data_IF_476606236936
#
_entry.id   IF_476606236936
#
_cell.length_a   1.000
_cell.length_b   1.000
_cell.length_c   1.000
_cell.angle_alpha   90.00
_cell.angle_beta   90.00
_cell.angle_gamma   90.00
#
_symmetry.space_group_name_H-M   'P 1'
#
loop_
_entity.id
_entity.type
_entity.pdbx_description
1 polymer ?
#
# COMPACT_ATOMS: atom_id res chain seq x y z
N UNK A 1 13.61 68.51 -31.61
CA UNK A 1 12.59 68.56 -30.77
C UNK A 1 12.55 67.13 -31.11
N UNK A 2 13.08 66.15 -30.31
CA UNK A 2 12.09 64.61 -30.46
C UNK A 2 11.05 64.44 -29.75
N UNK A 3 9.82 64.55 -30.82
CA UNK A 3 8.14 64.49 -30.55
C UNK A 3 8.27 63.63 -28.71
N UNK A 4 7.19 64.02 -28.08
CA UNK A 4 6.86 63.73 -26.48
C UNK A 4 6.36 62.41 -26.72
N UNK A 5 5.84 61.86 -27.95
CA UNK A 5 5.55 60.40 -28.37
C UNK A 5 6.37 59.66 -28.09
N UNK A 6 7.75 60.10 -29.04
CA UNK A 6 9.03 59.03 -29.37
C UNK A 6 9.64 58.75 -27.78
N UNK A 7 9.76 59.92 -27.03
CA UNK A 7 10.03 59.32 -25.91
C UNK A 7 9.30 58.53 -24.69
N UNK A 8 8.10 58.67 -24.87
CA UNK A 8 7.47 57.73 -24.11
C UNK A 8 7.13 56.39 -24.74
N UNK A 9 7.12 56.21 -25.63
CA UNK A 9 7.31 55.04 -26.47
C UNK A 9 8.52 54.06 -26.30
N UNK A 10 9.16 54.95 -26.39
CA UNK A 10 10.86 54.79 -25.80
C UNK A 10 10.70 54.05 -24.21
N UNK A 11 10.54 54.42 -23.45
CA UNK A 11 10.31 54.66 -21.99
C UNK A 11 9.36 53.19 -21.64
N UNK A 12 8.09 53.02 -22.73
CA UNK A 12 7.61 52.05 -22.59
C UNK A 12 8.26 50.82 -23.15
N UNK A 13 9.20 50.94 -24.06
CA UNK A 13 9.84 49.87 -24.66
C UNK A 13 11.00 49.31 -23.70
N UNK A 14 12.17 50.31 -23.01
CA UNK A 14 12.78 50.33 -22.04
C UNK A 14 12.15 49.49 -20.78
N UNK A 15 11.11 50.09 -20.18
CA UNK A 15 9.94 49.60 -19.48
C UNK A 15 9.84 48.12 -19.62
N UNK A 16 9.41 47.44 -20.84
CA UNK A 16 8.85 46.29 -21.01
C UNK A 16 10.10 45.76 -21.42
N UNK A 17 11.38 45.74 -21.91
CA UNK A 17 12.76 45.15 -22.23
C UNK A 17 13.55 44.89 -20.77
N UNK A 18 12.65 45.93 -19.96
CA UNK A 18 13.96 45.12 -18.64
C UNK A 18 12.96 44.82 -17.56
N UNK A 19 11.66 44.43 -17.36
CA UNK A 19 10.54 43.32 -16.76
C UNK A 19 11.25 42.28 -17.25
N UNK A 20 11.51 42.10 -18.80
CA UNK A 20 11.64 40.28 -19.18
C UNK A 20 13.16 40.21 -18.87
N UNK A 21 14.17 40.73 -19.18
CA UNK A 21 15.72 40.29 -18.88
C UNK A 21 15.46 40.37 -17.33
N UNK A 22 15.24 41.19 -16.61
CA UNK A 22 15.28 40.36 -14.90
C UNK A 22 14.35 39.79 -14.38
N UNK A 23 13.73 39.11 -15.29
CA UNK A 23 12.62 37.90 -15.02
C UNK A 23 13.58 36.73 -15.17
N UNK A 24 13.78 36.45 -16.03
CA UNK A 24 14.74 35.49 -16.06
C UNK A 24 15.87 35.30 -15.17
N UNK A 25 16.65 36.33 -14.82
CA UNK A 25 17.64 36.14 -13.88
C UNK A 25 16.99 35.99 -12.39
N UNK A 26 16.16 36.28 -12.34
CA UNK A 26 16.03 35.81 -10.85
C UNK A 26 15.03 34.38 -10.91
N UNK A 27 14.30 33.69 -11.95
CA UNK A 27 13.82 32.67 -12.14
C UNK A 27 15.34 31.57 -12.51
N UNK A 28 16.25 31.96 -12.54
CA UNK A 28 17.83 30.99 -13.01
C UNK A 28 18.34 31.02 -11.42
N UNK A 29 18.32 32.29 -10.63
CA UNK A 29 18.55 31.77 -9.15
C UNK A 29 17.84 31.32 -7.96
N UNK A 30 16.60 31.09 -8.81
CA UNK A 30 15.96 30.23 -7.68
C UNK A 30 16.07 28.66 -8.18
N UNK A 31 16.40 28.90 -9.42
CA UNK A 31 17.04 26.81 -10.20
C UNK A 31 17.47 26.94 -9.01
N UNK A 32 18.64 27.81 -8.82
CA UNK A 32 20.25 27.07 -7.65
C UNK A 32 19.83 27.22 -6.46
N UNK A 33 18.79 27.72 -6.11
CA UNK A 33 18.34 28.14 -4.81
C UNK A 33 17.99 26.56 -4.47
N UNK A 34 16.65 26.53 -5.41
CA UNK A 34 15.64 24.99 -5.66
C UNK A 34 16.48 23.89 -5.73
N UNK A 35 17.64 23.70 -6.52
CA UNK A 35 18.59 22.64 -6.63
C UNK A 35 19.33 22.57 -5.11
N UNK A 36 19.81 23.34 -4.32
CA UNK A 36 20.21 23.58 -2.91
C UNK A 36 19.58 22.82 -2.48
N UNK A 37 18.08 23.37 -2.35
CA UNK A 37 16.88 22.57 -1.74
C UNK A 37 17.07 21.33 -1.65
N UNK A 38 17.12 21.31 -2.45
CA UNK A 38 16.97 19.76 -3.04
C UNK A 38 17.90 18.49 -2.72
N UNK A 39 19.38 19.36 -1.88
CA UNK A 39 20.23 18.59 -0.80
C UNK A 39 20.94 19.12 0.50
N UNK A 40 19.60 19.51 0.78
CA UNK A 40 19.64 20.48 2.15
C UNK A 40 18.71 20.35 3.31
N UNK A 41 18.85 20.57 4.31
CA UNK A 41 17.73 20.55 5.18
C UNK A 41 17.31 22.16 5.52
N UNK A 42 16.41 22.96 4.63
CA UNK A 42 16.42 24.22 4.84
C UNK A 42 15.16 23.85 5.99
N UNK A 43 15.14 25.16 7.01
CA UNK A 43 13.91 26.02 7.75
C UNK A 43 12.39 26.11 7.17
N UNK A 44 11.72 25.60 7.87
CA UNK A 44 10.19 25.60 7.53
C UNK A 44 9.89 27.28 6.76
N UNK A 45 10.70 28.52 7.52
CA UNK A 45 10.74 30.15 6.93
C UNK A 45 11.08 30.08 5.51
N UNK A 46 12.59 29.26 5.42
CA UNK A 46 13.72 29.00 3.99
C UNK A 46 12.39 28.62 2.93
N UNK A 47 11.99 27.48 3.62
CA UNK A 47 10.44 26.73 2.30
C UNK A 47 9.09 27.47 1.83
N UNK A 48 8.87 28.71 2.77
CA UNK A 48 7.65 29.45 2.94
C UNK A 48 8.28 30.30 2.15
N UNK A 49 9.44 31.13 2.34
CA UNK A 49 9.92 32.34 1.32
C UNK A 49 10.36 31.56 -0.15
N UNK A 50 10.73 30.06 -0.47
CA UNK A 50 11.77 29.60 -1.52
C UNK A 50 10.01 29.54 -2.25
N UNK A 51 8.83 29.37 -1.67
CA UNK A 51 7.28 28.71 -2.33
C UNK A 51 7.29 30.20 -3.23
N UNK A 52 7.08 30.78 -1.80
CA UNK A 52 6.62 32.27 -2.41
C UNK A 52 7.52 33.23 -3.58
N UNK A 53 9.14 32.94 -3.34
CA UNK A 53 9.54 33.44 -4.66
C UNK A 53 9.39 32.67 -6.03
N UNK A 54 9.05 31.47 -6.01
CA UNK A 54 8.86 30.43 -6.95
C UNK A 54 7.63 31.17 -7.56
N UNK A 55 6.18 31.09 -7.02
CA UNK A 55 5.10 31.47 -7.29
C UNK A 55 5.30 32.43 -8.30
N UNK A 56 5.91 33.87 -7.84
CA UNK A 56 6.54 35.15 -8.30
C UNK A 56 6.95 34.67 -9.39
N UNK A 57 7.97 34.00 -9.83
CA UNK A 57 8.42 33.41 -10.59
C UNK A 57 7.54 32.75 -12.21
N UNK A 58 6.70 31.68 -11.66
CA UNK A 58 5.85 30.85 -12.24
C UNK A 58 4.59 32.20 -13.19
N UNK A 59 4.12 32.92 -12.46
CA UNK A 59 3.36 34.21 -13.25
C UNK A 59 3.70 34.75 -14.32
N UNK A 60 5.48 34.85 -14.28
CA UNK A 60 5.81 35.51 -15.62
C UNK A 60 6.25 34.81 -16.28
N UNK A 61 6.43 33.56 -16.64
CA UNK A 61 7.12 32.70 -16.97
C UNK A 61 6.29 32.84 -18.31
N UNK A 62 6.73 32.62 -19.89
CA UNK A 62 5.81 32.54 -20.59
C UNK A 62 6.21 31.26 -21.08
N UNK A 63 6.95 30.53 -21.32
CA UNK A 63 7.37 29.01 -21.46
C UNK A 63 6.37 28.09 -20.53
N UNK A 64 5.05 27.54 -21.26
CA UNK A 64 4.33 26.95 -21.12
C UNK A 64 5.09 25.61 -20.28
N UNK A 65 5.49 25.03 -20.74
CA UNK A 65 6.45 23.67 -19.99
C UNK A 65 7.67 23.93 -18.90
N UNK A 66 8.10 25.20 -18.67
CA UNK A 66 8.47 25.36 -17.67
C UNK A 66 7.19 25.85 -16.55
N UNK A 67 6.50 26.41 -17.07
CA UNK A 67 5.39 26.53 -15.98
C UNK A 67 4.71 25.82 -15.48
N UNK A 68 4.75 24.44 -16.12
CA UNK A 68 4.24 23.78 -15.44
C UNK A 68 4.74 22.52 -14.65
N UNK A 69 6.72 22.54 -15.30
CA UNK A 69 7.31 21.70 -14.18
C UNK A 69 7.78 22.66 -12.74
N UNK A 70 7.77 24.04 -12.42
CA UNK A 70 7.57 25.13 -11.51
C UNK A 70 6.54 24.75 -11.02
N UNK A 71 5.59 24.78 -11.78
CA UNK A 71 4.05 24.52 -10.92
C UNK A 71 4.22 23.35 -9.93
N UNK A 72 4.68 21.79 -11.23
CA UNK A 72 4.94 20.85 -10.51
C UNK A 72 5.47 20.89 -8.57
N UNK A 73 6.84 21.80 -9.02
CA UNK A 73 7.71 21.51 -8.33
C UNK A 73 7.83 22.28 -7.11
N UNK A 74 6.50 23.56 -6.75
CA UNK A 74 5.99 24.04 -5.96
C UNK A 74 4.81 23.25 -5.20
N UNK A 75 3.88 22.80 -5.78
CA UNK A 75 3.13 21.21 -5.74
C UNK A 75 3.98 20.36 -4.54
N UNK A 76 5.21 19.99 -4.80
CA UNK A 76 5.94 19.45 -3.92
C UNK A 76 6.70 19.94 -2.69
N UNK A 77 6.75 21.48 -2.89
CA UNK A 77 7.17 22.10 -1.87
C UNK A 77 6.38 22.56 -0.74
N UNK A 78 4.81 23.08 -1.02
CA UNK A 78 3.85 22.84 -0.53
C UNK A 78 3.56 21.44 0.37
N UNK A 79 3.87 20.32 -0.45
CA UNK A 79 3.95 19.26 0.52
C UNK A 79 4.73 18.36 1.50
N UNK A 80 6.11 19.14 1.23
CA UNK A 80 7.08 19.59 2.48
C UNK A 80 7.03 19.75 3.37
N UNK A 81 6.11 21.27 3.39
CA UNK A 81 5.56 22.12 4.47
C UNK A 81 4.36 21.88 5.03
N UNK A 82 3.33 20.36 4.76
CA UNK A 82 2.76 19.84 5.13
C UNK A 82 1.01 21.60 4.46
N UNK A 83 1.60 21.93 3.95
CA UNK A 83 0.24 22.89 3.57
C UNK A 83 -0.68 21.92 2.12
N UNK A 84 -1.15 21.47 3.12
CA UNK A 84 -2.25 20.37 2.16
C UNK A 84 -3.41 21.53 1.13
N UNK A 85 -3.81 22.59 1.55
CA UNK A 85 -4.72 23.24 0.91
C UNK A 85 -4.20 23.63 -0.22
N UNK A 86 -2.86 24.47 0.01
CA UNK A 86 -2.24 24.83 -1.41
C UNK A 86 -1.73 24.06 -1.75
N UNK A 87 -1.21 22.86 -1.66
CA UNK A 87 -0.87 21.83 -2.74
C UNK A 87 -1.98 21.07 -3.85
N UNK A 88 -3.57 20.94 -3.12
CA UNK A 88 -4.37 20.88 -3.75
C UNK A 88 -4.74 21.93 -4.72
N UNK A 89 -4.40 23.24 -4.52
CA UNK A 89 -4.66 23.90 -5.48
C UNK A 89 -3.23 24.08 -6.40
N UNK A 90 -2.33 24.18 -6.06
CA UNK A 90 -1.09 23.60 -7.57
C UNK A 90 -1.24 22.07 -7.82
N UNK A 91 -2.14 21.25 -7.62
CA UNK A 91 -2.54 20.35 -8.11
C UNK A 91 -3.55 20.66 -9.79
N UNK A 92 -4.69 20.83 -8.76
CA UNK A 92 -5.20 22.22 -10.06
C UNK A 92 -5.11 22.76 -11.00
N UNK A 93 -3.57 23.76 -10.95
CA UNK A 93 -3.03 24.27 -11.89
C UNK A 93 -2.32 23.53 -12.70
N UNK A 94 -1.42 22.80 -11.60
CA UNK A 94 -0.77 21.63 -12.85
C UNK A 94 -1.57 20.70 -13.85
N UNK A 95 -2.57 20.52 -13.74
CA UNK A 95 -3.42 19.55 -14.45
C UNK A 95 -3.71 20.54 -15.62
N UNK A 96 -4.00 21.70 -15.47
CA UNK A 96 -4.72 22.57 -16.12
C UNK A 96 -3.68 22.80 -16.94
N UNK A 97 -2.43 23.68 -16.36
CA UNK A 97 -1.33 23.82 -17.21
C UNK A 97 -0.94 22.66 -18.40
N UNK A 98 -0.83 21.55 -17.61
CA UNK A 98 -0.07 20.04 -18.59
C UNK A 98 -1.37 19.95 -19.38
N UNK A 99 -2.76 19.95 -19.10
CA UNK A 99 -3.05 19.58 -20.25
C UNK A 99 -3.21 18.43 -20.90
N UNK A 100 -3.46 18.34 -22.41
CA UNK A 100 -2.70 17.33 -23.74
C UNK A 100 -1.65 17.54 -24.12
N UNK A 101 -0.34 18.45 -23.58
CA UNK A 101 0.82 18.61 -24.56
C UNK A 101 1.64 18.52 -23.81
N UNK A 102 0.96 18.11 -21.63
CA UNK A 102 2.19 17.00 -21.33
C UNK A 102 1.73 16.11 -20.42
N UNK A 103 0.82 15.05 -21.15
CA UNK A 103 0.29 13.94 -20.51
C UNK A 103 0.75 13.45 -18.91
N UNK A 104 2.46 12.91 -18.85
CA UNK A 104 3.33 12.77 -17.77
C UNK A 104 2.50 13.93 -17.11
N UNK A 105 2.75 14.50 -16.69
CA UNK A 105 2.66 15.73 -15.35
C UNK A 105 0.81 15.93 -15.55
N UNK A 106 0.50 15.87 -16.67
CA UNK A 106 -1.08 16.25 -15.82
C UNK A 106 -1.81 14.68 -15.40
N UNK A 107 -1.10 13.35 -15.73
CA UNK A 107 -1.48 12.03 -15.13
C UNK A 107 -1.08 12.20 -13.72
N UNK A 108 0.54 12.30 -13.36
CA UNK A 108 1.11 12.90 -12.09
C UNK A 108 -0.05 13.88 -10.91
N UNK A 109 -0.13 14.63 -11.54
CA UNK A 109 -0.89 15.64 -10.67
C UNK A 109 -2.50 15.37 -10.22
N UNK A 110 -3.01 14.64 -11.71
CA UNK A 110 -4.27 14.39 -10.94
C UNK A 110 -4.12 12.99 -10.28
N UNK A 111 -3.18 12.08 -10.19
CA UNK A 111 -2.84 11.30 -8.84
C UNK A 111 -2.51 11.69 -7.54
N UNK A 112 -1.78 12.94 -7.60
CA UNK A 112 -1.57 13.29 -6.31
C UNK A 112 -3.05 14.28 -5.65
N UNK A 113 -3.52 15.06 -6.94
CA UNK A 113 -5.01 15.44 -6.20
C UNK A 113 -6.14 14.32 -5.81
N UNK A 114 -5.97 13.27 -6.84
CA UNK A 114 -7.25 12.33 -6.16
C UNK A 114 -6.18 11.61 -4.02
N UNK A 115 -5.44 11.51 -4.61
CA UNK A 115 -4.32 10.95 -3.27
C UNK A 115 -4.82 12.70 -1.97
N UNK A 116 -4.59 13.55 -2.30
CA UNK A 116 -5.67 15.09 -1.61
C UNK A 116 -6.65 15.03 -0.99
N UNK A 117 -7.34 14.65 -2.12
CA UNK A 117 -8.87 14.59 -2.15
C UNK A 117 -9.58 13.64 -1.11
N UNK A 118 -8.72 12.36 -1.22
CA UNK A 118 -9.12 11.48 -0.49
C UNK A 118 -8.64 11.45 0.95
N UNK A 119 -7.36 12.07 1.21
CA UNK A 119 -7.05 12.84 2.91
C UNK A 119 -8.11 14.02 3.20
N UNK A 120 -8.59 15.11 2.44
CA UNK A 120 -9.10 15.71 2.94
C UNK A 120 -10.47 15.48 3.33
N UNK A 121 -11.26 14.06 2.45
CA UNK A 121 -12.47 13.53 2.89
C UNK A 121 -12.27 12.99 3.93
N UNK A 122 -11.03 12.43 4.57
CA UNK A 122 -10.56 11.70 5.98
C UNK A 122 -10.60 13.11 7.17
N UNK A 123 -10.18 14.25 7.02
CA UNK A 123 -9.74 15.09 7.80
C UNK A 123 -11.43 15.60 8.58
N UNK A 124 -11.98 15.77 7.83
CA UNK A 124 -13.60 16.41 7.92
C UNK A 124 -14.13 15.57 8.86
N UNK A 125 -13.99 14.27 9.35
CA UNK A 125 -14.70 13.38 9.63
C UNK A 125 -14.03 13.67 11.36
N UNK A 126 -13.09 14.26 11.62
CA UNK A 126 -13.47 15.12 13.21
C UNK A 126 -12.52 14.16 14.39
N UNK A 127 -11.50 13.46 13.50
CA UNK A 127 -10.35 12.75 14.46
C UNK A 127 -9.19 13.30 14.37
N UNK A 128 -9.54 14.06 15.89
CA UNK A 128 -8.17 14.51 16.61
C UNK A 128 -7.02 13.91 16.56
N UNK A 129 -6.03 14.35 15.64
CA UNK A 129 -4.88 13.94 15.30
C UNK A 129 -3.97 14.86 15.85
N UNK A 130 -3.44 14.72 17.24
CA UNK A 130 -1.89 15.24 17.62
C UNK A 130 -1.03 14.60 17.28
N UNK A 131 -0.07 14.94 16.48
CA UNK A 131 1.02 14.30 15.93
C UNK A 131 2.51 15.27 16.24
N UNK A 132 3.59 14.55 16.99
CA UNK A 132 4.58 15.10 17.74
C UNK A 132 5.97 15.88 16.97
N UNK A 133 6.02 15.08 15.42
CA UNK A 133 6.94 14.73 14.84
C UNK A 133 6.39 15.05 13.40
N UNK A 134 7.18 16.07 12.85
CA UNK A 134 7.02 16.69 11.42
C UNK A 134 7.21 15.82 10.37
N UNK A 135 7.76 14.04 10.62
CA UNK A 135 7.67 13.01 9.48
C UNK A 135 6.49 12.55 9.19
N UNK A 136 5.43 12.50 9.82
CA UNK A 136 4.47 11.27 9.52
C UNK A 136 3.37 11.66 8.57
N UNK A 137 2.86 13.22 8.55
CA UNK A 137 1.86 13.77 7.78
C UNK A 137 2.52 13.97 6.49
N UNK A 138 3.50 13.93 6.18
CA UNK A 138 3.67 14.05 4.84
C UNK A 138 4.11 12.44 3.97
N UNK A 139 4.49 11.87 4.76
CA UNK A 139 4.74 10.18 4.43
C UNK A 139 3.29 10.01 4.27
N UNK A 140 2.25 10.47 5.07
CA UNK A 140 0.86 10.08 4.46
C UNK A 140 0.27 10.70 3.47
N UNK A 141 0.15 11.57 3.10
CA UNK A 141 -0.25 12.17 1.72
C UNK A 141 0.62 11.66 0.46
N UNK A 142 2.08 11.65 1.16
CA UNK A 142 2.74 11.39 -0.40
C UNK A 142 2.85 9.50 -0.28
N UNK A 143 2.15 8.55 0.55
CA UNK A 143 1.79 7.09 0.61
C UNK A 143 0.46 7.18 -0.27
N UNK A 144 -0.43 8.27 -0.02
CA UNK A 144 -1.43 8.18 -0.93
C UNK A 144 -1.41 9.20 -2.32
N UNK A 145 -0.34 10.03 -2.77
CA UNK A 145 0.43 10.72 -3.69
C UNK A 145 1.82 9.94 -4.56
N UNK A 146 2.38 9.42 -3.68
CA UNK A 146 3.72 8.99 -4.43
C UNK A 146 4.77 10.10 -4.84
N UNK A 147 5.17 10.81 -4.19
CA UNK A 147 6.54 11.38 -4.38
C UNK A 147 7.61 12.19 -2.94
N UNK A 148 8.70 12.40 -2.75
CA UNK A 148 9.07 11.76 -0.91
C UNK A 148 10.46 12.86 -1.78
N UNK A 149 10.85 13.50 -0.86
CA UNK A 149 12.07 13.88 0.51
C UNK A 149 12.28 14.32 1.70
N UNK A 150 13.06 14.44 2.41
CA UNK A 150 13.84 13.53 3.34
C UNK A 150 14.50 13.74 4.55
N UNK A 151 13.94 12.88 5.43
CA UNK A 151 14.89 11.91 6.33
C UNK A 151 14.53 11.44 7.54
N UNK A 152 13.19 10.56 6.97
CA UNK A 152 12.94 9.56 7.26
C UNK A 152 12.14 8.80 5.88
N UNK A 153 12.80 8.53 4.99
CA UNK A 153 11.81 8.09 3.29
C UNK A 153 12.92 7.46 3.05
N UNK A 154 12.32 6.35 2.58
CA UNK A 154 12.66 5.20 1.71
C UNK A 154 13.22 5.35 0.20
N UNK A 155 12.33 6.46 -0.12
CA UNK A 155 12.20 6.90 -1.53
C UNK A 155 12.20 8.15 -1.90
N UNK A 156 13.41 8.56 -2.79
CA UNK A 156 13.09 9.93 -3.99
C UNK A 156 11.64 10.21 -4.80
N UNK A 157 11.79 11.25 -5.32
CA UNK A 157 10.51 11.33 -6.25
C UNK A 157 11.07 10.76 -7.46
N UNK A 158 12.36 10.37 -8.16
CA UNK A 158 12.49 9.87 -9.65
C UNK A 158 12.05 8.04 -9.05
N UNK A 159 12.49 7.30 -8.15
CA UNK A 159 12.29 6.04 -7.10
C UNK A 159 10.78 5.83 -7.24
N UNK A 160 10.12 7.06 -6.88
CA UNK A 160 8.87 6.95 -6.86
C UNK A 160 7.88 6.63 -8.22
N UNK A 161 8.74 7.99 -9.48
CA UNK A 161 8.52 7.55 -10.94
C UNK A 161 8.55 6.41 -11.55
N UNK A 162 10.09 5.83 -11.07
CA UNK A 162 10.30 4.68 -11.30
C UNK A 162 8.84 3.30 -10.69
N UNK A 163 8.53 3.79 -9.66
CA UNK A 163 8.21 2.59 -9.37
C UNK A 163 6.20 2.15 -9.66
N UNK A 164 5.79 4.08 -9.95
CA UNK A 164 4.26 3.81 -10.75
C UNK A 164 5.05 3.52 -12.31
N UNK A 165 6.06 3.73 -12.91
CA UNK A 165 6.14 3.15 -14.31
C UNK A 165 6.61 1.92 -13.83
N UNK A 166 6.77 1.00 -13.08
CA UNK A 166 7.05 -0.14 -13.03
C UNK A 166 5.44 -1.04 -12.79
N UNK A 167 4.80 -0.39 -13.92
CA UNK A 167 3.30 -1.22 -14.25
C UNK A 167 3.16 -1.38 -15.53
N UNK A 168 3.87 -2.96 -16.24
CA UNK A 168 3.77 -3.38 -17.16
C UNK A 168 2.05 -3.65 -17.07
N UNK A 169 1.39 -3.45 -18.51
CA UNK A 169 0.20 -4.00 -19.08
C UNK A 169 -0.02 -5.23 -19.05
N UNK A 170 -0.62 -5.98 -18.80
CA UNK A 170 -1.04 -7.56 -18.79
C UNK A 170 -2.16 -7.83 -20.28
N UNK A 171 -2.03 -8.33 -21.26
CA UNK A 171 -0.81 -9.17 -21.62
C UNK A 171 0.10 -7.68 -21.97
N UNK A 172 1.40 -7.61 -22.45
CA UNK A 172 2.31 -7.00 -23.43
C UNK A 172 3.39 -7.41 -23.89
N UNK A 173 3.71 -6.91 -25.08
CA UNK A 173 5.28 -7.53 -25.61
C UNK A 173 6.41 -7.18 -25.24
N UNK A 174 6.22 -6.02 -23.85
CA UNK A 174 7.58 -5.66 -23.64
C UNK A 174 8.00 -6.52 -22.38
N UNK A 175 7.10 -7.90 -21.74
CA UNK A 175 7.31 -8.44 -20.63
C UNK A 175 8.99 -8.93 -20.68
N UNK A 176 9.90 -8.89 -21.40
CA UNK A 176 11.15 -9.59 -21.45
C UNK A 176 12.49 -8.51 -20.80
N UNK A 177 11.72 -7.21 -21.38
CA UNK A 177 12.32 -6.07 -21.04
C UNK A 177 12.09 -5.78 -19.44
N UNK A 178 10.90 -5.82 -19.15
CA UNK A 178 10.28 -5.30 -17.90
C UNK A 178 11.02 -6.67 -16.73
N UNK A 179 10.81 -7.81 -17.17
CA UNK A 179 11.36 -8.78 -16.38
C UNK A 179 12.99 -8.35 -15.91
N UNK A 180 13.64 -8.11 -17.02
CA UNK A 180 15.37 -7.92 -16.56
C UNK A 180 15.49 -6.56 -16.07
N UNK A 181 14.41 -5.87 -15.58
CA UNK A 181 14.34 -4.54 -15.22
C UNK A 181 14.40 -5.58 -13.43
N UNK A 182 13.68 -5.79 -12.99
CA UNK A 182 13.56 -6.41 -11.92
C UNK A 182 14.35 -7.33 -11.49
N UNK A 183 14.90 -8.30 -12.11
CA UNK A 183 15.96 -9.38 -11.59
C UNK A 183 17.35 -8.20 -11.67
N UNK A 184 17.56 -7.00 -12.32
CA UNK A 184 18.82 -6.34 -11.81
C UNK A 184 18.91 -5.80 -10.93
N UNK A 185 17.10 -5.44 -10.49
CA UNK A 185 16.67 -4.84 -9.22
C UNK A 185 17.80 -5.66 -8.00
N UNK A 186 17.22 -6.46 -8.06
CA UNK A 186 17.99 -7.77 -7.25
C UNK A 186 19.72 -8.59 -7.48
N UNK A 187 20.05 -8.26 -8.77
CA UNK A 187 20.92 -8.41 -8.98
C UNK A 187 20.66 -10.43 -9.52
N UNK A 188 19.48 -10.96 -10.04
CA UNK A 188 19.69 -12.28 -9.98
C UNK A 188 19.44 -12.51 -11.32
N UNK A 189 19.43 -13.65 -11.82
CA UNK A 189 19.24 -13.93 -13.56
C UNK A 189 17.75 -14.76 -13.16
N UNK A 190 17.44 -15.13 -11.81
CA UNK A 190 16.10 -16.13 -12.07
C UNK A 190 14.57 -15.65 -11.83
N UNK A 191 13.90 -16.15 -12.75
CA UNK A 191 12.56 -15.46 -12.77
C UNK A 191 11.82 -16.88 -13.52
N UNK A 192 10.80 -16.31 -13.08
CA UNK A 192 9.16 -17.73 -13.83
C UNK A 192 8.28 -16.60 -14.50
N UNK A 193 7.51 -16.20 -14.90
CA UNK A 193 6.21 -16.10 -14.90
C UNK A 193 4.99 -16.90 -15.91
N UNK A 194 4.26 -16.67 -14.91
CA UNK A 194 3.10 -17.18 -14.24
C UNK A 194 1.79 -16.64 -14.52
N UNK A 195 1.09 -16.73 -15.75
CA UNK A 195 -0.38 -15.67 -15.72
C UNK A 195 0.53 -14.20 -15.78
N UNK A 196 -0.19 -13.31 -15.35
CA UNK A 196 0.00 -12.18 -14.52
C UNK A 196 1.17 -11.79 -13.54
N UNK A 197 1.52 -13.17 -13.02
CA UNK A 197 2.58 -13.01 -11.69
C UNK A 197 3.79 -13.28 -12.70
N UNK A 198 4.82 -12.19 -11.93
CA UNK A 198 6.43 -12.72 -12.27
C UNK A 198 6.76 -13.05 -11.06
N UNK A 199 7.58 -14.33 -10.64
CA UNK A 199 8.55 -14.44 -9.52
C UNK A 199 9.92 -14.06 -10.08
N UNK A 200 10.26 -13.30 -9.13
CA UNK A 200 11.75 -12.82 -9.71
C UNK A 200 12.79 -13.44 -8.22
N UNK A 201 13.61 -14.05 -8.22
CA UNK A 201 14.70 -14.63 -7.08
C UNK A 201 14.19 -15.76 -7.42
N UNK A 202 13.65 -16.48 -8.08
CA UNK A 202 12.87 -17.78 -7.75
C UNK A 202 14.01 -18.98 -8.71
N UNK A 203 14.86 -19.79 -8.07
CA UNK A 203 15.50 -20.77 -8.38
C UNK A 203 14.77 -22.18 -8.94
N UNK A 204 13.73 -21.87 -9.02
CA UNK A 204 13.14 -23.47 -8.95
C UNK A 204 13.55 -24.35 -7.61
N UNK A 205 12.75 -24.37 -6.71
CA UNK A 205 13.18 -24.68 -5.23
C UNK A 205 14.04 -25.87 -5.28
N UNK A 206 15.30 -26.35 -4.39
CA UNK A 206 16.28 -27.04 -3.88
C UNK A 206 15.26 -27.55 -3.17
N UNK A 207 14.88 -29.47 -3.13
CA UNK A 207 14.34 -29.81 -2.74
C UNK A 207 15.15 -30.32 -1.04
N UNK A 208 14.35 -29.83 0.03
CA UNK A 208 13.91 -30.48 1.48
C UNK A 208 14.96 -31.78 1.89
N UNK A 209 15.95 -31.30 1.34
CA UNK A 209 17.17 -32.20 2.08
C UNK A 209 17.88 -31.45 3.08
N UNK A 210 18.06 -30.38 3.59
CA UNK A 210 18.13 -29.56 4.93
C UNK A 210 17.14 -29.19 6.17
N UNK A 211 16.15 -30.57 6.06
CA UNK A 211 15.68 -30.19 7.32
C UNK A 211 16.33 -29.40 8.38
N UNK A 212 16.23 -27.79 8.48
CA UNK A 212 17.27 -27.17 9.23
C UNK A 212 15.81 -27.42 10.62
N UNK A 213 16.83 -28.30 11.54
CA UNK A 213 16.34 -28.57 13.12
C UNK A 213 16.39 -27.25 13.13
N UNK A 214 15.31 -26.86 13.58
CA UNK A 214 14.67 -25.15 13.93
C UNK A 214 14.81 -25.09 15.38
N UNK A 215 16.12 -24.00 15.21
CA UNK A 215 16.55 -23.46 16.48
C UNK A 215 15.70 -22.58 16.88
N UNK A 216 15.28 -22.60 17.89
CA UNK A 216 14.06 -21.65 18.35
C UNK A 216 13.98 -20.36 17.86
N UNK A 217 12.24 -20.52 17.16
CA UNK A 217 11.55 -19.04 17.08
C UNK A 217 11.48 -17.81 18.21
N UNK A 218 12.34 -16.68 17.95
CA UNK A 218 12.50 -15.82 19.32
C UNK A 218 11.34 -14.80 18.39
N UNK A 219 10.44 -15.05 17.73
CA UNK A 219 8.99 -14.48 17.35
C UNK A 219 7.54 -15.23 17.41
N UNK A 220 7.75 -17.05 17.90
CA UNK A 220 6.87 -17.96 17.72
C UNK A 220 6.97 -19.08 18.70
N UNK A 221 7.39 -19.62 20.19
CA UNK A 221 7.86 -20.42 20.65
C UNK A 221 6.82 -21.50 20.35
N UNK A 222 7.57 -22.29 19.59
CA UNK A 222 7.01 -23.65 19.09
C UNK A 222 8.09 -24.96 19.55
N UNK A 223 8.06 -25.44 20.39
CA UNK A 223 8.69 -27.13 21.43
C UNK A 223 7.48 -27.90 21.01
N UNK A 224 7.66 -28.45 19.56
CA UNK A 224 7.13 -30.11 19.51
C UNK A 224 7.39 -30.58 18.05
N UNK A 225 8.23 -31.91 18.00
CA UNK A 225 8.78 -32.46 17.04
C UNK A 225 7.58 -32.83 16.08
N UNK A 226 7.36 -32.39 14.88
CA UNK A 226 5.84 -32.90 14.30
C UNK A 226 6.83 -34.17 13.42
N UNK A 227 6.23 -35.43 13.22
CA UNK A 227 6.36 -36.59 12.44
C UNK A 227 6.87 -36.38 11.15
N UNK A 228 7.55 -36.45 10.29
CA UNK A 228 7.99 -36.17 9.27
C UNK A 228 7.32 -37.36 8.12
N UNK A 229 6.24 -37.80 7.68
CA UNK A 229 5.59 -38.21 6.89
C UNK A 229 5.88 -37.62 5.39
N UNK A 230 6.59 -37.93 4.37
CA UNK A 230 6.89 -37.55 3.44
C UNK A 230 5.71 -36.60 2.33
N UNK A 231 6.03 -35.50 1.83
CA UNK A 231 5.21 -34.88 0.95
C UNK A 231 5.99 -34.31 0.11
N UNK A 232 6.11 -35.18 -1.75
CA UNK A 232 7.00 -34.68 -2.44
C UNK A 232 7.19 -33.15 -2.65
N UNK A 233 8.45 -33.05 -3.17
CA UNK A 233 9.28 -31.92 -3.57
C UNK A 233 8.58 -31.47 -4.79
N UNK A 234 7.62 -31.09 -4.90
CA UNK A 234 7.82 -30.36 -6.06
C UNK A 234 7.26 -28.98 -5.79
N UNK A 235 8.30 -28.38 -6.74
CA UNK A 235 8.25 -26.80 -7.02
C UNK A 235 6.62 -25.86 -6.40
N UNK A 236 5.84 -26.31 -5.71
CA UNK A 236 5.07 -25.67 -5.25
C UNK A 236 4.17 -24.41 -5.55
N UNK A 237 4.69 -23.20 -6.39
CA UNK A 237 4.84 -22.19 -6.30
C UNK A 237 3.54 -21.46 -7.76
N UNK A 238 4.32 -22.17 -8.91
CA UNK A 238 3.84 -21.67 -10.00
C UNK A 238 2.36 -22.15 -10.00
N UNK A 239 2.21 -23.50 -10.15
CA UNK A 239 0.79 -24.30 -10.37
C UNK A 239 -0.45 -23.54 -9.35
N UNK A 240 0.11 -23.36 -7.86
CA UNK A 240 -1.13 -23.05 -6.87
C UNK A 240 -1.49 -21.75 -7.06
N UNK A 241 -0.35 -21.20 -7.86
CA UNK A 241 -0.44 -19.90 -8.03
C UNK A 241 -1.93 -19.21 -8.92
N UNK A 242 -2.02 -20.34 -9.93
CA UNK A 242 -2.80 -20.45 -11.21
C UNK A 242 -4.03 -20.92 -10.98
N UNK A 243 -4.48 -21.83 -9.67
CA UNK A 243 -5.42 -22.69 -9.14
C UNK A 243 -5.87 -21.33 -8.16
N UNK A 244 -5.20 -20.66 -7.65
CA UNK A 244 -5.57 -18.99 -6.70
C UNK A 244 -6.32 -18.70 -7.88
N UNK A 245 -5.64 -18.16 -8.51
CA UNK A 245 -6.26 -17.23 -9.48
C UNK A 245 -7.50 -17.88 -10.18
N UNK A 246 -7.16 -19.02 -10.53
CA UNK A 246 -8.78 -19.83 -11.22
C UNK A 246 -9.88 -19.95 -10.15
N UNK A 247 -9.58 -19.77 -9.16
CA UNK A 247 -10.21 -20.07 -7.72
C UNK A 247 -11.45 -18.40 -7.54
N UNK A 248 -10.20 -17.55 -7.10
CA UNK A 248 -10.66 -16.23 -6.99
C UNK A 248 -12.00 -15.92 -8.00
N UNK A 249 -11.27 -16.31 -9.50
CA UNK A 249 -12.11 -16.02 -10.59
C UNK A 249 -13.41 -16.81 -10.71
N UNK A 250 -13.34 -17.42 -10.21
CA UNK A 250 -14.56 -18.74 -10.68
C UNK A 250 -15.60 -18.47 -9.07
N UNK A 251 -15.38 -18.14 -7.86
CA UNK A 251 -15.76 -17.88 -6.75
C UNK A 251 -16.03 -16.71 -6.60
N UNK A 252 -15.52 -15.66 -7.13
CA UNK A 252 -16.09 -14.28 -6.40
C UNK A 252 -15.85 -13.15 -7.77
N UNK A 253 -15.86 -13.53 -8.90
CA UNK A 253 -15.65 -13.19 -9.82
C UNK A 253 -14.56 -11.82 -10.08
N UNK A 254 -13.37 -11.65 -9.40
CA UNK A 254 -12.15 -11.40 -9.33
C UNK A 254 -11.79 -11.21 -10.95
N UNK A 255 -11.44 -9.73 -11.59
CA UNK A 255 -11.07 -9.50 -12.14
C UNK A 255 -9.56 -9.84 -12.81
N UNK A 256 -9.42 -10.09 -14.12
CA UNK A 256 -7.53 -10.90 -14.07
C UNK A 256 -7.09 -9.40 -13.66
N UNK A 257 -5.93 -9.01 -13.47
CA UNK A 257 -4.98 -8.35 -13.45
C UNK A 257 -4.90 -7.50 -14.75
N UNK A 258 -4.75 -6.18 -14.65
CA UNK A 258 -4.42 -5.08 -15.93
C UNK A 258 -2.94 -4.76 -16.03
N UNK A 259 -2.11 -5.36 -15.03
CA UNK A 259 -0.59 -5.68 -15.01
C UNK A 259 -0.26 -6.72 -14.42
N UNK A 260 0.91 -6.97 -14.96
CA UNK A 260 1.90 -7.78 -14.04
C UNK A 260 2.08 -7.54 -12.77
N UNK A 261 1.80 -8.42 -12.28
CA UNK A 261 2.37 -8.22 -10.12
C UNK A 261 3.46 -9.06 -10.30
N UNK A 262 4.71 -8.12 -10.05
CA UNK A 262 5.73 -8.92 -9.32
C UNK A 262 5.51 -9.31 -8.26
N UNK A 263 6.29 -10.58 -8.30
CA UNK A 263 6.60 -11.55 -6.73
C UNK A 263 7.85 -11.54 -6.23
N UNK A 264 8.75 -10.63 -5.45
CA UNK A 264 9.80 -11.06 -4.97
C UNK A 264 10.79 -11.30 -3.84
N UNK A 265 11.01 -12.80 -4.35
CA UNK A 265 11.30 -14.01 -3.62
C UNK A 265 12.59 -14.06 -2.68
N UNK A 266 12.89 -13.79 -1.31
CA UNK A 266 13.92 -14.00 -0.51
C UNK A 266 14.28 -15.01 -0.17
N UNK A 267 15.35 -15.60 -0.74
CA UNK A 267 15.19 -16.81 0.21
C UNK A 267 16.62 -17.18 1.00
N UNK A 268 16.73 -17.21 2.50
CA UNK A 268 17.57 -17.34 3.85
C UNK A 268 16.68 -18.18 4.24
N UNK A 269 17.96 -18.75 5.78
CA UNK A 269 17.29 -19.28 6.75
C UNK A 269 16.59 -18.25 8.10
N UNK A 270 15.64 -18.50 8.52
CA UNK A 270 14.42 -17.87 9.11
C UNK A 270 15.64 -17.66 10.87
N UNK A 271 16.45 -16.57 10.63
CA UNK A 271 17.17 -16.14 11.83
C UNK A 271 16.96 -14.89 11.91
N UNK A 272 17.78 -14.07 12.79
CA UNK A 272 18.00 -12.71 13.06
C UNK A 272 18.69 -11.88 12.28
N UNK A 273 20.12 -13.01 11.55
CA UNK A 273 20.48 -12.78 10.54
C UNK A 273 20.02 -12.97 9.17
N UNK A 274 19.42 -13.67 8.52
CA UNK A 274 18.21 -13.93 7.33
C UNK A 274 17.14 -12.71 7.48
N UNK A 275 16.88 -12.35 8.55
CA UNK A 275 15.74 -11.15 8.72
C UNK A 275 16.30 -9.55 8.90
N UNK A 276 17.04 -9.68 8.91
CA UNK A 276 18.09 -8.18 8.34
C UNK A 276 18.60 -8.19 7.17
N UNK A 277 18.88 -9.79 6.30
CA UNK A 277 19.17 -10.08 5.12
C UNK A 277 18.05 -9.64 4.49
N UNK A 278 16.59 -10.01 4.46
CA UNK A 278 15.50 -9.68 4.29
C UNK A 278 14.93 -8.00 4.05
N UNK A 279 15.25 -7.49 5.22
CA UNK A 279 15.25 -5.58 5.49
C UNK A 279 16.20 -5.32 4.48
N UNK A 280 17.03 -5.86 4.30
CA UNK A 280 18.06 -5.07 3.28
C UNK A 280 17.83 -5.02 1.75
N UNK A 281 17.24 -6.43 1.78
CA UNK A 281 16.07 -6.89 0.38
C UNK A 281 14.81 -5.96 0.04
N UNK A 282 14.28 -5.62 0.84
CA UNK A 282 12.99 -4.72 1.05
C UNK A 282 13.58 -3.06 0.64
N UNK A 283 14.38 -3.30 1.46
CA UNK A 283 15.49 -2.03 1.39
C UNK A 283 15.51 -1.58 0.21
N UNK A 284 16.07 -2.62 -0.36
CA UNK A 284 16.68 -2.00 -2.53
C UNK A 284 15.50 -2.22 -3.16
N UNK A 285 14.52 -3.03 -3.15
CA UNK A 285 13.53 -3.22 -4.07
C UNK A 285 12.65 -1.48 -3.67
N UNK A 286 12.20 -1.58 -2.59
CA UNK A 286 10.93 -0.65 -1.84
C UNK A 286 12.16 0.23 -1.02
N UNK A 287 12.94 0.72 -0.91
CA UNK A 287 13.62 1.90 -0.19
C UNK A 287 13.26 1.87 1.47
N UNK A 288 12.65 1.14 1.56
CA UNK A 288 12.29 0.94 3.58
C UNK A 288 12.61 -0.45 3.52
N UNK A 289 13.07 -0.92 5.10
CA UNK A 289 13.04 -1.92 5.88
C UNK A 289 11.40 -2.85 5.91
N UNK A 290 11.81 -4.11 6.19
CA UNK A 290 10.59 -5.07 6.26
C UNK A 290 10.06 -4.86 7.13
N UNK A 291 10.28 -3.41 8.28
CA UNK A 291 8.88 -3.47 9.48
C UNK A 291 8.48 -4.39 10.27
N UNK A 292 8.92 -5.33 10.84
CA UNK A 292 8.84 -6.65 11.20
C UNK A 292 7.98 -7.61 10.62
N UNK A 293 7.40 -7.32 9.13
CA UNK A 293 6.85 -8.20 8.22
C UNK A 293 7.94 -8.87 7.82
N UNK A 294 7.11 -10.38 7.72
CA UNK A 294 8.09 -11.35 6.79
C UNK A 294 7.56 -11.37 5.02
N UNK A 295 6.58 -11.28 5.15
CA UNK A 295 5.89 -10.47 3.35
C UNK A 295 4.76 -9.22 3.92
N UNK A 296 5.00 -8.70 2.91
CA UNK A 296 4.28 -7.57 2.23
C UNK A 296 3.91 -7.46 1.24
N UNK A 297 2.54 -6.56 0.84
CA UNK A 297 2.38 -6.57 -0.33
C UNK A 297 2.31 -4.68 -0.71
N UNK A 298 2.92 -4.26 -1.47
CA UNK A 298 2.83 -2.68 -2.17
C UNK A 298 2.28 -2.27 -2.91
N UNK A 299 0.86 -1.56 -2.33
CA UNK A 299 0.05 -1.23 -3.34
C UNK A 299 0.57 -0.03 -4.47
N UNK A 300 1.46 0.68 -4.20
CA UNK A 300 2.07 1.28 -5.12
C UNK A 300 2.75 0.99 -6.38
N UNK A 301 3.47 -0.40 -6.58
CA UNK A 301 3.51 -1.03 -7.62
C UNK A 301 3.20 -2.06 -7.84
N UNK A 302 2.30 -2.57 -7.31
CA UNK A 302 1.36 -3.88 -6.95
C UNK A 302 2.23 -4.98 -6.90
N UNK A 303 3.18 -4.92 -6.67
CA UNK A 303 4.51 -6.09 -5.98
C UNK A 303 4.11 -6.78 -4.89
N UNK A 304 4.60 -8.37 -4.91
CA UNK A 304 4.78 -8.90 -3.34
C UNK A 304 5.90 -9.09 -3.30
N UNK A 305 6.33 -8.93 -1.81
CA UNK A 305 7.61 -9.22 -1.36
C UNK A 305 7.78 -10.02 -0.41
N UNK A 306 8.25 -11.56 -0.21
CA UNK A 306 7.70 -12.50 0.73
C UNK A 306 9.77 -13.06 0.95
N UNK A 307 9.57 -13.42 2.37
CA UNK A 307 10.87 -14.35 2.91
C UNK A 307 10.33 -15.95 2.80
N UNK A 308 11.10 -16.26 1.80
CA UNK A 308 10.43 -18.23 1.65
C UNK A 308 10.68 -18.80 2.81
N UNK A 309 11.50 -18.48 3.58
CA UNK A 309 11.69 -19.21 4.73
C UNK A 309 10.51 -19.55 5.69
N UNK A 310 9.18 -18.90 5.29
CA UNK A 310 8.12 -18.84 6.14
C UNK A 310 7.13 -20.06 4.91
N UNK A 311 6.28 -20.56 5.57
CA UNK A 311 5.46 -21.12 4.55
C UNK A 311 4.16 -20.18 3.14
N UNK A 312 3.71 -20.84 2.61
CA UNK A 312 3.33 -20.12 1.82
C UNK A 312 1.49 -19.59 2.25
N UNK A 313 0.97 -19.17 2.86
CA UNK A 313 0.28 -18.93 3.85
C UNK A 313 0.33 -17.61 3.93
N UNK A 314 1.25 -16.55 4.60
CA UNK A 314 1.90 -15.05 4.24
C UNK A 314 1.76 -14.49 2.77
N UNK A 315 2.49 -15.35 1.90
CA UNK A 315 2.80 -15.33 0.75
C UNK A 315 0.76 -14.72 -0.16
N UNK A 316 0.10 -15.88 0.08
CA UNK A 316 -1.05 -16.23 -0.89
C UNK A 316 -2.26 -14.80 -0.23
N UNK A 317 -1.78 -14.65 1.02
CA UNK A 317 -2.08 -13.23 1.89
C UNK A 317 -2.16 -12.21 0.71
N UNK A 318 -0.92 -12.03 0.80
CA UNK A 318 -0.30 -10.79 0.04
C UNK A 318 -0.49 -10.72 -1.24
N UNK A 319 -1.10 -12.08 -1.99
CA UNK A 319 -1.13 -11.77 -3.20
C UNK A 319 -2.77 -11.94 -3.19
N UNK A 320 -3.61 -12.11 -2.59
CA UNK A 320 -5.32 -11.47 -2.46
C UNK A 320 -5.06 -10.08 -2.25
N UNK A 321 -4.76 -9.90 -1.56
CA UNK A 321 -4.63 -8.60 -1.33
C UNK A 321 -4.32 -7.22 -2.64
N UNK A 322 -2.93 -7.81 -3.65
CA UNK A 322 -2.89 -7.71 -4.74
C UNK A 322 -3.45 -7.37 -5.80
N UNK A 323 -4.63 -9.21 -6.31
CA UNK A 323 -6.28 -9.10 -6.61
C UNK A 323 -7.07 -8.70 -6.03
N UNK A 324 -7.47 -8.28 -4.75
CA UNK A 324 -8.61 -7.60 -4.72
C UNK A 324 -7.99 -6.13 -4.98
N UNK A 325 -7.47 -5.28 -4.86
CA UNK A 325 -7.24 -3.79 -4.62
C UNK A 325 -7.15 -3.65 -5.95
N UNK A 326 -7.26 -4.16 -6.92
CA UNK A 326 -7.24 -3.63 -8.48
C UNK A 326 -9.20 -3.93 -8.52
N UNK A 327 -9.37 -5.02 -8.27
CA UNK A 327 -10.86 -4.93 -9.06
C UNK A 327 -12.06 -3.90 -7.77
N UNK A 328 -11.49 -3.59 -6.80
CA UNK A 328 -12.22 -2.93 -5.65
C UNK A 328 -11.13 -2.17 -4.96
N UNK A 329 -10.65 -0.93 -5.33
CA UNK A 329 -9.79 0.13 -5.05
C UNK A 329 -10.47 0.38 -3.42
N UNK A 330 -11.63 0.89 -3.28
CA UNK A 330 -12.23 1.40 -1.79
C UNK A 330 -12.34 0.11 -1.06
N UNK A 331 -12.10 -1.29 -1.62
CA UNK A 331 -11.75 -2.04 -0.32
C UNK A 331 -12.35 -2.27 1.41
N UNK A 332 -13.56 -2.10 2.06
CA UNK A 332 -13.05 -1.90 3.43
C UNK A 332 -12.17 -2.67 4.55
N UNK A 333 -11.52 -2.19 5.01
CA UNK A 333 -10.32 -2.44 5.68
C UNK A 333 -10.26 -4.09 5.89
N UNK A 334 -11.20 -4.15 6.97
CA UNK A 334 -11.90 -5.37 7.58
C UNK A 334 -12.28 -6.23 6.55
N UNK A 335 -13.10 -5.83 5.04
CA UNK A 335 -13.17 -7.45 3.84
C UNK A 335 -11.79 -7.45 3.77
N UNK A 336 -11.06 -6.79 3.19
CA UNK A 336 -9.42 -7.00 2.45
C UNK A 336 -9.14 -7.76 2.86
N UNK A 337 -8.57 -7.01 4.78
CA UNK A 337 -7.58 -8.38 5.47
C UNK A 337 -8.57 -9.70 6.03
N UNK A 338 -9.78 -9.71 6.58
CA UNK A 338 -10.84 -10.83 6.85
C UNK A 338 -10.70 -11.77 5.63
N UNK A 339 -10.61 -11.14 3.97
CA UNK A 339 -11.02 -12.05 2.59
C UNK A 339 -9.04 -12.59 2.44
N UNK A 340 -8.37 -11.49 2.13
CA UNK A 340 -6.75 -12.42 2.35
C UNK A 340 -6.64 -13.43 3.29
N UNK A 341 -7.13 -13.24 4.40
CA UNK A 341 -6.11 -14.35 5.43
C UNK A 341 -6.79 -15.52 5.61
N UNK A 342 -8.07 -15.60 4.90
CA UNK A 342 -8.31 -16.67 4.31
C UNK A 342 -7.64 -17.33 3.89
N UNK A 343 -6.89 -17.15 3.00
CA UNK A 343 -5.60 -18.41 1.88
C UNK A 343 -4.86 -18.06 2.97
N UNK A 344 -4.08 -17.45 4.37
CA UNK A 344 -3.04 -17.88 4.96
C UNK A 344 -2.96 -19.39 5.31
N UNK A 345 -4.64 -20.27 5.42
CA UNK A 345 -4.17 -21.86 5.87
C UNK A 345 -5.33 -21.88 5.35
N UNK A 346 -5.18 -23.30 4.01
CA UNK A 346 -6.57 -24.17 3.17
C UNK A 346 -6.29 -25.31 2.93
N UNK A 347 -7.72 -25.87 2.61
CA UNK A 347 -7.23 -26.74 3.12
C UNK A 347 -7.24 -27.21 1.47
N UNK A 348 -8.39 -28.73 0.84
CA UNK A 348 -8.55 -28.72 -0.62
C UNK A 348 -9.26 -27.41 -1.35
N UNK A 349 -9.09 -26.87 -2.23
CA UNK A 349 -10.15 -26.18 -3.04
C UNK A 349 -10.53 -24.91 -2.58
N UNK A 350 -8.95 -24.50 -1.95
CA UNK A 350 -8.91 -23.32 -0.76
C UNK A 350 -9.95 -22.93 0.13
N UNK A 351 -10.37 -23.63 0.82
CA UNK A 351 -11.12 -24.30 1.55
C UNK A 351 -10.52 -23.74 2.96
N UNK A 352 -10.87 -22.04 3.83
CA UNK A 352 -10.41 -21.54 4.73
C UNK A 352 -10.33 -22.51 5.86
N UNK A 353 -8.77 -22.71 6.42
CA UNK A 353 -9.19 -23.42 7.78
C UNK A 353 -8.87 -23.11 9.00
N UNK A 354 -9.40 -23.15 9.84
CA UNK A 354 -8.86 -22.58 11.28
C UNK A 354 -7.30 -22.96 11.95
N UNK A 355 -6.84 -21.30 12.28
CA UNK A 355 -5.55 -20.96 12.53
C UNK A 355 -4.98 -20.23 13.61
N UNK A 356 -4.02 -19.73 13.94
CA UNK A 356 -3.51 -19.53 14.93
C UNK A 356 -4.21 -18.02 15.69
N UNK A 357 -5.13 -17.30 14.53
CA UNK A 357 -5.99 -16.27 14.72
C UNK A 357 -7.58 -16.84 15.71
N UNK A 358 -7.73 -17.92 15.76
CA UNK A 358 -8.78 -18.48 16.56
C UNK A 358 -8.75 -18.47 18.13
N UNK A 359 -7.59 -18.20 18.55
CA UNK A 359 -6.54 -18.25 19.81
C UNK A 359 -7.42 -16.89 20.44
N UNK A 360 -7.15 -15.98 19.47
CA UNK A 360 -7.49 -14.35 19.51
C UNK A 360 -8.37 -13.96 20.16
N UNK A 361 -9.33 -14.90 19.22
CA UNK A 361 -11.17 -14.24 19.25
C UNK A 361 -11.54 -15.25 20.90
N UNK A 362 -10.98 -16.82 21.12
CA UNK A 362 -11.36 -17.36 22.08
C UNK A 362 -10.90 -16.84 23.70
N UNK A 363 -9.57 -16.21 23.49
CA UNK A 363 -9.13 -15.63 24.74
C UNK A 363 -9.73 -14.18 24.67
N UNK A 364 -10.18 -13.87 23.90
CA UNK A 364 -11.20 -12.11 23.69
C UNK A 364 -12.41 -12.77 24.54
N UNK A 365 -13.37 -13.62 23.96
CA UNK A 365 -14.50 -14.42 24.20
C UNK A 365 -14.21 -14.46 25.93
N UNK A 366 -13.52 -15.37 26.53
CA UNK A 366 -13.04 -15.57 28.10
C UNK A 366 -12.56 -14.39 28.61
N UNK A 367 -12.27 -13.19 28.39
CA UNK A 367 -11.75 -12.21 28.88
C UNK A 367 -13.15 -11.00 28.60
N UNK A 368 -14.13 -11.06 27.44
CA UNK A 368 -15.04 -10.34 27.40
C UNK A 368 -14.34 -8.89 26.57
N UNK A 369 -13.76 -8.79 25.67
CA UNK A 369 -12.60 -8.06 25.01
C UNK A 369 -13.27 -8.47 23.93
N UNK A 370 -14.36 -9.54 23.17
CA UNK A 370 -14.11 -9.20 21.94
C UNK A 370 -15.29 -8.14 21.08
N UNK A 371 -14.39 -7.92 19.75
CA UNK A 371 -14.79 -6.56 18.99
C UNK A 371 -16.49 -6.82 18.80
N UNK A 372 -17.38 -5.82 18.42
CA UNK A 372 -18.59 -5.96 18.39
C UNK A 372 -18.19 -5.83 16.96
N UNK A 373 -19.36 -6.46 15.87
CA UNK A 373 -19.16 -6.38 14.40
C UNK A 373 -19.54 -4.64 13.89
N UNK A 374 -20.35 -3.95 14.40
CA UNK A 374 -20.46 -2.45 14.21
C UNK A 374 -18.99 -1.73 14.60
N UNK A 375 -18.08 -1.78 15.27
CA UNK A 375 -16.45 -1.75 15.36
C UNK A 375 -15.96 -2.36 14.56
N UNK A 376 -15.92 -3.56 14.19
CA UNK A 376 -15.18 -3.97 12.77
C UNK A 376 -15.44 -3.07 11.71
N UNK A 377 -16.63 -2.71 11.66
CA UNK A 377 -17.71 -2.53 9.71
C UNK A 377 -16.94 -1.01 10.26
N UNK A 378 -16.51 -0.33 10.71
CA UNK A 378 -16.20 1.04 11.61
C UNK A 378 -14.65 1.18 11.27
N UNK A 379 -14.20 -0.07 11.43
CA UNK A 379 -12.83 0.02 11.76
C UNK A 379 -11.58 1.07 10.35
N UNK A 380 -10.66 1.22 10.73
CA UNK A 380 -9.72 2.26 9.88
C UNK A 380 -8.89 1.34 9.80
N UNK A 381 -7.85 1.92 8.87
CA UNK A 381 -6.29 1.16 8.74
C UNK A 381 -5.15 1.28 10.01
N UNK A 382 -5.51 2.14 10.67
CA UNK A 382 -4.07 1.99 11.70
C UNK A 382 -5.15 1.20 12.78
N UNK A 383 -6.58 0.95 13.08
CA UNK A 383 -6.62 0.12 13.75
C UNK A 383 -6.03 -1.78 13.40
N UNK A 384 -5.37 -2.03 12.17
CA UNK A 384 -4.50 -3.13 11.95
C UNK A 384 -3.08 -3.10 12.06
N UNK A 385 -2.64 -1.42 11.68
CA UNK A 385 -1.30 -1.51 11.65
C UNK A 385 -0.30 -0.82 12.70
N UNK A 386 -0.98 -0.09 13.54
CA UNK A 386 -0.38 0.56 14.46
C UNK A 386 -1.33 0.55 16.35
N UNK A 387 -2.63 0.34 15.73
CA UNK A 387 -3.70 -0.26 17.12
C UNK A 387 -3.41 -1.51 18.37
N UNK A 388 -3.44 -0.98 19.44
CA UNK A 388 -3.05 -1.87 20.83
C UNK A 388 -3.83 -3.26 20.20
N UNK A 389 -5.36 -3.05 19.76
CA UNK A 389 -6.25 -4.35 19.08
C UNK A 389 -5.79 -5.18 17.63
N UNK A 390 -4.79 -4.45 17.21
CA UNK A 390 -4.54 -4.99 15.72
C UNK A 390 -4.60 -6.36 15.49
N UNK A 391 -3.88 -7.32 16.35
CA UNK A 391 -3.89 -8.45 16.22
C UNK A 391 -5.94 -8.88 16.23
N UNK A 392 -6.35 -8.54 17.27
CA UNK A 392 -7.72 -8.66 17.56
C UNK A 392 -8.67 -8.22 16.49
N UNK A 393 -8.67 -7.22 15.84
CA UNK A 393 -9.27 -7.26 14.59
C UNK A 393 -8.94 -7.98 13.38
N UNK A 394 -7.55 -8.33 12.47
CA UNK A 394 -6.95 -9.14 11.87
C UNK A 394 -7.94 -10.99 12.40
N UNK A 395 -7.59 -10.89 14.00
CA UNK A 395 -8.67 -12.37 13.72
C UNK A 395 -10.04 -12.07 13.67
N UNK A 396 -10.60 -10.77 13.89
CA UNK A 396 -11.96 -10.87 13.69
C UNK A 396 -12.70 -10.63 12.07
N UNK A 397 -11.53 -9.97 11.55
CA UNK A 397 -11.69 -9.76 10.16
C UNK A 397 -11.82 -11.04 9.66
N UNK A 398 -10.79 -11.74 9.73
CA UNK A 398 -10.61 -13.88 9.35
C UNK A 398 -11.96 -14.35 8.94
N UNK A 399 -12.44 -14.52 10.89
CA UNK A 399 -13.17 -15.52 10.80
C UNK A 399 -14.84 -15.07 10.50
N UNK A 400 -14.97 -13.37 10.76
CA UNK A 400 -16.29 -13.16 10.08
C UNK A 400 -16.35 -13.15 8.50
N UNK A 401 -15.63 -12.84 7.83
CA UNK A 401 -15.22 -13.56 6.61
C UNK A 401 -15.62 -14.78 6.04
N UNK A 402 -14.94 -15.56 7.25
CA UNK A 402 -15.31 -17.27 6.76
C UNK A 402 -16.60 -17.76 7.35
N UNK A 403 -16.88 -16.49 8.04
CA UNK A 403 -18.40 -16.89 8.44
C UNK A 403 -19.84 -16.97 7.58
N UNK A 404 -19.37 -15.54 6.60
CA UNK A 404 -20.32 -14.97 5.61
C UNK A 404 -20.09 -16.43 4.45
N UNK A 405 -18.68 -16.46 4.36
CA UNK A 405 -18.67 -17.61 3.42
C UNK A 405 -19.00 -19.05 3.49
N UNK A 406 -18.78 -19.18 4.86
CA UNK A 406 -19.68 -20.74 5.57
C UNK A 406 -21.37 -20.21 5.45
N UNK A 407 -21.96 -19.56 5.33
CA UNK A 407 -23.11 -19.17 5.24
C UNK A 407 -23.87 -18.77 3.95
N UNK A 408 -22.97 -18.74 2.64
CA UNK A 408 -22.63 -18.39 1.61
C UNK A 408 -23.47 -17.16 1.24
N UNK A 409 -23.05 -16.33 2.06
CA UNK A 409 -23.58 -14.54 1.40
C UNK A 409 -22.09 -14.15 1.59
N UNK A 410 -21.08 -14.53 1.24
CA UNK A 410 -19.87 -13.16 0.98
C UNK A 410 -19.63 -13.14 -0.45
N UNK A 411 -20.25 -14.06 -1.13
CA UNK A 411 -20.07 -13.90 -2.91
C UNK A 411 -20.83 -12.71 -3.09
N UNK A 412 -22.18 -12.66 -2.75
CA UNK A 412 -22.97 -11.69 -2.77
C UNK A 412 -22.82 -10.09 -2.47
N UNK A 413 -21.83 -10.26 -1.17
CA UNK A 413 -21.83 -9.12 -0.51
C UNK A 413 -20.61 -8.47 -1.21
N UNK A 414 -19.63 -9.48 -1.39
CA UNK A 414 -18.61 -8.71 -2.04
C UNK A 414 -18.42 -7.85 -3.36
N UNK A 415 -19.81 -8.83 -4.54
CA UNK A 415 -19.89 -8.92 -5.52
C UNK A 415 -20.85 -6.84 -5.82
N UNK A 416 -22.10 -6.64 -4.73
CA UNK A 416 -22.23 -5.62 -4.41
C UNK A 416 -21.80 -4.49 -3.78
N UNK A 417 -20.77 -4.73 -3.00
CA UNK A 417 -19.67 -3.33 -2.97
C UNK A 417 -18.71 -3.28 -3.66
N UNK A 418 -18.35 -4.20 -4.36
CA UNK A 418 -17.25 -3.85 -5.72
C UNK A 418 -17.88 -3.02 -6.62
N UNK A 419 -19.14 -2.94 -7.05
CA UNK A 419 -19.87 -2.70 -8.32
C UNK A 419 -20.31 -0.97 -7.59
N UNK A 420 -20.56 -0.68 -6.38
CA UNK A 420 -20.30 0.80 -5.44
C UNK A 420 -18.97 0.95 -5.73
N UNK A 421 -17.89 0.32 -5.48
CA UNK A 421 -16.19 0.84 -4.90
C UNK A 421 -16.59 1.66 -3.55
N UNK A 422 -17.44 1.22 -2.77
CA UNK A 422 -17.55 2.25 -2.01
C UNK A 422 -17.18 1.57 -0.24
N UNK A 423 -16.56 2.21 0.40
CA UNK A 423 -16.56 2.31 1.83
C UNK A 423 -17.22 3.06 2.56
N UNK A 424 -18.05 3.15 2.30
CA UNK A 424 -18.59 4.23 3.05
C UNK A 424 -19.73 3.34 4.46
N UNK A 425 -19.57 3.41 5.37
CA UNK A 425 -19.95 2.27 6.40
C UNK A 425 -21.69 2.54 6.40
N UNK A 426 -22.00 3.41 6.23
CA UNK A 426 -23.75 3.18 6.28
C UNK A 426 -24.43 2.24 5.56
N UNK A 427 -23.92 2.55 3.70
CA UNK A 427 -23.47 1.70 3.08
C UNK A 427 -23.56 0.17 3.43
N UNK A 428 -21.85 0.01 3.43
CA UNK A 428 -21.22 -1.39 4.22
C UNK A 428 -22.42 -2.27 4.90
N UNK A 429 -23.19 -1.03 6.04
CA UNK A 429 -24.51 -1.81 7.20
C UNK A 429 -25.71 -2.34 6.08
N UNK A 430 -25.97 -1.33 5.52
CA UNK A 430 -27.31 -1.92 4.45
C UNK A 430 -27.05 -2.75 3.53
N UNK A 431 -26.05 -3.28 2.83
CA UNK A 431 -25.50 -4.40 2.23
C UNK A 431 -25.45 -5.56 3.15
N UNK A 432 -25.13 -5.70 4.28
CA UNK A 432 -24.86 -6.82 5.37
C UNK A 432 -26.44 -6.81 5.57
N UNK A 433 -27.11 -6.32 6.11
CA UNK A 433 -28.39 -6.11 6.48
C UNK A 433 -29.39 -6.51 5.20
N UNK A 434 -29.38 -6.43 3.99
CA UNK A 434 -30.19 -6.96 2.88
C UNK A 434 -29.79 -8.23 2.37
N UNK A 435 -28.13 -8.28 2.19
CA UNK A 435 -27.72 -9.98 2.20
C UNK A 435 -28.32 -10.92 3.13
N UNK A 436 -27.88 -10.79 4.30
CA UNK A 436 -28.01 -11.71 5.38
C UNK A 436 -29.60 -12.23 6.03
N UNK A 437 -30.13 -10.27 5.75
CA UNK A 437 -31.36 -10.80 6.52
C UNK A 437 -31.13 -10.26 8.48
N UNK A 438 -30.32 -9.96 8.41
CA UNK A 438 -30.20 -10.02 10.16
C UNK A 438 -29.42 -8.20 10.16
N UNK A 439 -30.15 -7.23 11.24
CA UNK A 439 -29.67 -6.48 12.00
C UNK A 439 -28.18 -6.59 12.25
N UNK A 440 -27.22 -5.61 12.54
CA UNK A 440 -25.86 -6.09 13.36
C UNK A 440 -25.68 -6.81 14.15
N UNK A 441 -26.69 -6.19 15.06
CA UNK A 441 -26.86 -6.77 16.58
C UNK A 441 -27.05 -8.17 16.50
N UNK A 442 -28.31 -8.29 15.74
CA UNK A 442 -28.50 -9.91 15.48
C UNK A 442 -27.22 -10.92 14.71
N UNK A 443 -26.26 -10.18 13.63
CA UNK A 443 -25.75 -10.98 12.91
C UNK A 443 -24.70 -11.36 13.89
N UNK A 444 -24.24 -10.19 14.98
CA UNK A 444 -22.85 -10.39 16.10
C UNK A 444 -23.28 -11.81 16.69
N UNK A 445 -24.43 -11.65 17.37
CA UNK A 445 -25.28 -13.19 17.85
C UNK A 445 -25.04 -14.01 16.85
N UNK A 446 -25.32 -14.30 15.93
CA UNK A 446 -24.84 -15.10 14.79
C UNK A 446 -23.62 -15.90 14.68
N UNK A 447 -22.51 -14.36 14.70
CA UNK A 447 -21.20 -14.61 14.24
C UNK A 447 -20.44 -15.56 15.69
N UNK A 448 -20.77 -14.92 16.93
CA UNK A 448 -20.32 -15.24 18.11
C UNK A 448 -20.88 -16.51 18.19
N UNK A 449 -21.86 -16.92 17.84
CA UNK A 449 -22.48 -18.61 18.09
C UNK A 449 -21.94 -19.25 17.05
N UNK A 450 -21.57 -18.93 16.05
CA UNK A 450 -20.91 -19.77 15.38
C UNK A 450 -19.76 -19.93 15.66
N UNK A 451 -18.58 -19.12 15.97
CA UNK A 451 -17.33 -19.38 16.76
C UNK A 451 -17.40 -20.67 18.11
N UNK A 452 -18.41 -20.36 18.82
CA UNK A 452 -18.19 -20.98 20.06
C UNK A 452 -18.00 -22.50 19.46
N UNK A 453 -18.72 -22.75 18.38
CA UNK A 453 -17.96 -24.42 17.68
C UNK A 453 -16.60 -24.51 17.04
N UNK A 454 -15.83 -23.63 16.55
CA UNK A 454 -14.87 -23.09 16.44
C UNK A 454 -13.99 -24.48 17.52
N UNK A 455 -13.08 -25.00 16.99
CA UNK A 455 -11.81 -26.13 17.64
C UNK A 455 -10.71 -25.27 17.45
N UNK A 456 -9.99 -25.11 18.49
CA UNK A 456 -8.63 -24.65 18.29
C UNK A 456 -8.12 -25.88 17.89
N UNK A 457 -7.07 -25.10 16.56
CA UNK A 457 -5.88 -26.49 15.89
C UNK A 457 -4.57 -26.61 16.79
N UNK A 458 -4.44 -27.90 17.26
CA UNK A 458 -3.66 -28.15 18.05
C UNK A 458 -2.48 -27.95 17.92
N UNK A 459 -2.07 -27.98 16.85
CA UNK A 459 -0.70 -27.19 16.08
C UNK A 459 -0.13 -25.54 16.79
N UNK A 460 -1.41 -24.64 16.96
CA UNK A 460 -1.27 -23.59 17.40
C UNK A 460 -1.23 -23.21 19.25
N UNK A 461 -1.75 -24.25 19.63
CA UNK A 461 -1.51 -24.40 20.94
C UNK A 461 -0.56 -23.70 21.69
N UNK A 462 0.74 -23.71 21.12
CA UNK A 462 2.24 -22.95 22.46
C UNK A 462 1.83 -21.97 22.28
N UNK A 463 0.91 -20.97 21.55
CA UNK A 463 1.24 -19.21 20.98
C UNK A 463 0.25 -19.08 22.39
N UNK A 464 -0.72 -19.86 22.78
CA UNK A 464 -2.17 -19.80 23.38
C UNK A 464 -1.46 -19.16 24.77
N UNK A 465 -0.27 -19.01 25.09
CA UNK A 465 0.38 -17.85 26.59
C UNK A 465 0.22 -16.63 26.36
N UNK A 466 1.02 -16.32 25.30
CA UNK A 466 1.59 -15.18 24.61
C UNK A 466 0.25 -14.28 23.98
N UNK A 467 -0.53 -14.96 23.42
CA UNK A 467 -2.10 -14.19 23.44
C UNK A 467 -2.56 -14.26 24.25
N UNK A 468 -3.01 -14.92 24.77
CA UNK A 468 -3.35 -14.59 26.46
C UNK A 468 -3.19 -13.07 26.88
N UNK A 469 -1.85 -13.22 27.03
CA UNK A 469 -1.09 -11.84 27.77
C UNK A 469 -1.30 -10.85 27.05
N UNK A 470 -1.49 -10.89 25.79
CA UNK A 470 -1.85 -9.62 24.73
C UNK A 470 -3.25 -9.47 25.04
N UNK A 471 -4.13 -10.48 25.03
CA UNK A 471 -5.33 -10.04 25.15
C UNK A 471 -6.05 -9.38 26.56
N UNK A 472 -5.47 -9.89 27.54
CA UNK A 472 -5.58 -9.21 28.91
C UNK A 472 -4.60 -7.84 29.30
N UNK A 473 -4.25 -7.19 27.96
CA UNK A 473 -3.49 -5.85 27.90
C UNK A 473 -4.08 -4.64 27.39
N UNK A 474 -5.23 -5.66 26.13
CA UNK A 474 -6.40 -4.81 25.93
C UNK A 474 -7.64 -4.37 26.90
#
# INVERSE_FOLDING_TARGET
MISTYVKKALIVLLVMSCTSVFGQDVCDSLKQRYNRYQFSNPSEEEMISLVADIENCIEGMEDQKEKVIWTYNVLKLHLDIQNYSEALKECNQCIALAGKAYPKYATNCSAIKHALNSYEAWSSVGVGLTHSDKGDTVETVFNAAKLDNSEIHPYNGADYERLIARRLSYPSGQLDEYTDYFKSLINTTKSITQGPFILIGYDGMPKKDTVVKSQKQELFPIEEEIQEDSIPAEPMLPKELNELISFLKNQYQISNPNYYIPIYLYETDLTNTGYQGFSRFTKKIHGRPAGGRITYFNPLDFSVVSWMAVNNGPLYHQIVHAMLLQDYPQIPVWLSEGFASMFEETGHQFVPMDNYRLLYLQQATKYRKMLSLKDLIASSKDDYESGAPSMLYAATSRYFTMFLREKGWLESIYSELKKTNSNDTEFLKHVLVQKTGYGLSALDIQFKGWLKYRKEPAKWSVLQTEIKAYIKEL
#
